data_IF_348463886834
#
_entry.id   IF_348463886834
#
_cell.length_a   1.000
_cell.length_b   1.000
_cell.length_c   1.000
_cell.angle_alpha   90.00
_cell.angle_beta   90.00
_cell.angle_gamma   90.00
#
_symmetry.space_group_name_H-M   'P 1'
#
loop_
_entity.id
_entity.type
_entity.pdbx_description
1 polymer ?
#
# COMPACT_ATOMS: atom_id res chain seq x y z
N UNK A 1 -12.98 -1.84 6.28
CA UNK A 1 -13.19 -2.66 4.98
C UNK A 1 -11.58 -3.36 4.24
N UNK A 2 -10.94 -2.36 4.90
CA UNK A 2 -9.02 -3.18 4.68
C UNK A 2 -9.11 -3.50 6.48
N UNK A 3 -7.72 -4.38 7.09
CA UNK A 3 -7.44 -4.28 7.92
C UNK A 3 -5.98 -3.25 8.65
N UNK A 4 -5.99 -2.70 7.47
CA UNK A 4 -4.85 -1.73 7.43
C UNK A 4 -5.18 -0.38 8.61
N UNK A 5 -4.33 0.26 9.17
CA UNK A 5 -4.20 1.71 9.87
C UNK A 5 -4.72 2.59 8.45
N UNK A 6 -5.58 2.89 9.30
CA UNK A 6 -6.16 4.60 8.92
C UNK A 6 -5.34 5.77 8.73
N UNK A 7 -6.05 7.00 8.19
CA UNK A 7 -4.87 8.00 8.08
C UNK A 7 -4.94 8.80 9.67
N UNK A 8 -6.06 8.24 10.24
CA UNK A 8 -5.87 8.94 11.50
C UNK A 8 -4.92 8.30 12.74
N UNK A 9 -4.49 7.38 12.29
CA UNK A 9 -4.24 6.34 12.87
C UNK A 9 -2.09 6.68 12.34
N UNK A 10 -2.42 7.30 11.12
CA UNK A 10 -1.12 7.85 10.41
C UNK A 10 -0.47 8.53 11.22
N UNK A 11 -1.48 9.75 11.24
CA UNK A 11 -1.61 11.04 11.82
C UNK A 11 -0.98 11.07 13.60
N UNK A 12 -1.44 9.98 14.18
CA UNK A 12 -0.58 10.09 15.63
C UNK A 12 0.47 9.34 15.47
N UNK A 13 0.61 8.43 14.09
CA UNK A 13 2.28 7.37 14.75
C UNK A 13 3.35 8.68 14.00
N UNK A 14 2.53 9.32 13.08
CA UNK A 14 3.74 9.95 12.10
C UNK A 14 5.28 10.68 13.48
N UNK A 15 4.52 11.41 14.14
CA UNK A 15 4.80 12.21 15.55
C UNK A 15 6.15 11.62 16.16
N UNK A 16 6.22 10.19 16.38
CA UNK A 16 6.78 9.27 16.81
C UNK A 16 7.62 8.43 15.81
N UNK A 17 7.24 7.87 14.72
CA UNK A 17 7.81 7.36 13.68
C UNK A 17 9.30 8.48 13.30
N UNK A 18 9.17 9.54 13.29
CA UNK A 18 10.19 10.63 12.73
C UNK A 18 10.90 10.72 13.74
N UNK A 19 11.33 10.42 14.83
CA UNK A 19 12.38 10.55 15.71
C UNK A 19 13.49 10.00 15.51
N UNK A 20 13.38 9.10 14.12
CA UNK A 20 14.28 8.66 13.31
C UNK A 20 14.31 8.51 12.38
N UNK A 21 15.54 8.07 11.20
CA UNK A 21 15.32 8.04 9.71
C UNK A 21 14.66 6.95 9.62
N UNK A 22 13.37 7.21 8.63
CA UNK A 22 12.16 6.79 8.27
C UNK A 22 12.82 6.50 6.52
N UNK A 23 11.97 5.60 6.13
CA UNK A 23 11.75 5.17 4.60
C UNK A 23 9.79 4.83 4.65
N UNK A 24 9.51 6.01 3.76
CA UNK A 24 8.03 6.07 3.11
C UNK A 24 7.91 5.73 1.80
N UNK A 25 6.68 4.86 1.44
CA UNK A 25 6.24 4.79 0.38
C UNK A 25 4.81 5.00 0.12
N UNK A 26 4.27 6.27 -0.69
CA UNK A 26 3.24 6.13 -0.95
C UNK A 26 2.55 5.54 -2.06
N UNK A 27 1.50 4.73 -2.12
CA UNK A 27 1.00 4.17 -3.32
C UNK A 27 -0.62 4.61 -4.09
N UNK A 28 -0.71 4.84 -4.73
CA UNK A 28 -2.05 4.81 -5.77
C UNK A 28 -2.55 3.82 -6.67
N UNK A 29 -3.66 3.49 -6.68
CA UNK A 29 -3.97 2.41 -7.76
C UNK A 29 -4.34 3.29 -9.22
N UNK A 30 -3.73 2.48 -10.00
CA UNK A 30 -4.01 3.33 -11.55
C UNK A 30 -5.14 2.95 -11.68
N UNK A 31 -6.06 4.22 -12.42
CA UNK A 31 -7.28 4.29 -12.92
C UNK A 31 -8.48 3.37 -12.07
N UNK A 32 -8.31 3.48 -10.64
CA UNK A 32 -9.29 3.18 -9.78
C UNK A 32 -10.53 3.40 -9.98
N UNK A 33 -11.04 4.59 -10.04
CA UNK A 33 -12.46 4.68 -10.77
C UNK A 33 -12.72 4.62 -11.50
N UNK A 34 -12.28 4.21 -12.51
CA UNK A 34 -12.64 3.58 -14.36
C UNK A 34 -12.41 2.19 -13.95
N UNK A 35 -11.99 1.31 -13.54
CA UNK A 35 -12.14 0.32 -12.72
C UNK A 35 -13.06 -0.03 -12.11
N UNK A 36 -13.54 1.09 -10.97
CA UNK A 36 -14.94 0.99 -10.22
C UNK A 36 -16.48 1.22 -11.61
N UNK A 37 -16.31 2.13 -12.20
CA UNK A 37 -17.17 2.35 -13.14
C UNK A 37 -16.95 0.93 -13.90
N UNK A 38 -16.61 0.64 -14.78
CA UNK A 38 -16.68 -0.55 -15.09
C UNK A 38 -17.04 -1.77 -14.56
N UNK A 39 -16.08 -2.54 -13.31
CA UNK A 39 -16.76 -3.50 -12.81
C UNK A 39 -17.85 -3.55 -11.76
N UNK A 40 -17.85 -2.43 -11.02
CA UNK A 40 -18.54 -2.07 -10.02
C UNK A 40 -17.36 -2.17 -8.77
N UNK A 41 -18.51 -1.52 -7.65
CA UNK A 41 -17.55 -0.89 -6.43
C UNK A 41 -16.78 -2.45 -5.57
N UNK A 42 -18.10 -4.05 -5.97
CA UNK A 42 -17.76 -4.54 -5.29
C UNK A 42 -16.26 -5.33 -5.67
N UNK A 43 -15.85 -5.29 -7.18
CA UNK A 43 -14.63 -5.57 -7.47
C UNK A 43 -13.46 -4.88 -7.11
N UNK A 44 -13.85 -3.67 -6.88
CA UNK A 44 -12.74 -2.53 -6.54
C UNK A 44 -12.56 -2.72 -4.89
N UNK A 45 -13.79 -3.23 -4.22
CA UNK A 45 -13.37 -3.28 -2.22
C UNK A 45 -12.40 -4.69 -2.35
N UNK A 46 -12.76 -5.47 -3.67
CA UNK A 46 -12.11 -7.22 -3.88
C UNK A 46 -10.40 -6.68 -4.05
N UNK A 47 -9.97 -5.62 -4.92
CA UNK A 47 -8.93 -5.18 -4.89
C UNK A 47 -8.27 -4.44 -4.10
N UNK A 48 -9.18 -3.77 -3.38
CA UNK A 48 -8.92 -2.74 -2.29
C UNK A 48 -8.14 -3.93 -0.66
N UNK A 49 -8.67 -5.11 -0.67
CA UNK A 49 -8.47 -5.74 0.30
C UNK A 49 -7.18 -6.33 -0.09
N UNK A 50 -7.10 -7.30 -1.74
CA UNK A 50 -5.77 -7.48 -2.23
C UNK A 50 -4.83 -6.55 -2.15
N UNK A 51 -4.38 -5.78 -2.51
CA UNK A 51 -3.61 -5.00 -2.20
C UNK A 51 -3.38 -4.65 -0.48
N UNK A 52 -4.29 -4.74 0.47
CA UNK A 52 -3.91 -4.82 1.57
C UNK A 52 -3.19 -5.82 2.10
N UNK A 53 -3.88 -7.22 2.09
CA UNK A 53 -3.18 -8.63 2.01
C UNK A 53 -1.71 -8.41 1.50
N UNK A 54 -1.21 -7.96 0.24
CA UNK A 54 -0.14 -7.87 -0.40
C UNK A 54 1.23 -7.15 0.89
N UNK A 55 0.40 -6.02 0.61
CA UNK A 55 0.76 -5.10 1.75
C UNK A 55 1.42 -5.67 2.89
N UNK A 56 0.21 -6.66 4.23
CA UNK A 56 0.83 -6.83 5.01
C UNK A 56 1.48 -8.13 4.73
N UNK A 57 2.05 -8.90 4.17
CA UNK A 57 2.41 -10.08 3.56
C UNK A 57 4.04 -9.77 3.46
N UNK A 58 4.24 -8.57 2.99
CA UNK A 58 5.50 -7.92 2.48
C UNK A 58 6.17 -6.63 3.57
N UNK A 59 5.36 -6.28 4.08
CA UNK A 59 5.98 -5.26 5.67
C UNK A 59 5.71 -5.59 7.02
N UNK A 60 4.44 -6.59 7.01
CA UNK A 60 3.89 -6.94 8.01
C UNK A 60 3.38 -5.80 9.08
N UNK A 61 2.04 -5.87 10.25
CA UNK A 61 1.33 -5.51 11.20
C UNK A 61 2.16 -4.27 10.91
N UNK A 62 1.51 -2.95 11.38
CA UNK A 62 1.72 -1.61 12.40
C UNK A 62 2.55 -0.62 11.06
N UNK A 63 3.00 -1.17 10.10
CA UNK A 63 3.79 -0.24 8.95
C UNK A 63 2.89 0.18 7.95
N UNK A 64 1.99 -0.32 6.97
CA UNK A 64 1.33 -0.15 6.46
C UNK A 64 -0.59 0.78 6.99
N UNK A 65 -0.43 1.41 6.31
CA UNK A 65 -1.85 2.46 6.44
C UNK A 65 -2.60 2.29 5.19
N UNK A 66 -4.49 2.72 5.03
CA UNK A 66 -4.70 3.06 3.93
C UNK A 66 -4.94 4.63 4.36
N UNK A 67 -3.94 5.48 3.42
CA UNK A 67 -4.18 6.96 3.64
C UNK A 67 -5.22 7.27 3.20
N UNK A 68 -6.26 7.23 1.95
CA UNK A 68 -7.49 7.46 1.54
C UNK A 68 -8.33 6.82 0.87
N UNK A 69 -9.22 7.21 -0.21
CA UNK A 69 -9.77 5.99 -0.69
C UNK A 69 -9.08 4.70 -1.72
N UNK A 70 -8.51 4.73 -2.30
CA UNK A 70 -7.21 4.09 -3.07
C UNK A 70 -5.99 4.38 -2.84
N UNK A 71 -5.34 5.10 -1.71
CA UNK A 71 -4.05 5.87 -1.38
C UNK A 71 -3.39 4.83 -0.18
N UNK A 72 -2.40 4.31 -0.16
CA UNK A 72 -1.95 3.18 0.45
C UNK A 72 -0.77 3.90 0.99
N UNK A 73 -0.03 4.27 2.16
CA UNK A 73 1.15 4.66 2.46
C UNK A 73 1.96 3.07 3.73
N UNK A 74 3.12 2.84 3.42
CA UNK A 74 4.01 2.21 4.08
C UNK A 74 4.82 3.55 4.97
N UNK A 75 5.20 3.35 6.11
CA UNK A 75 6.57 3.57 6.51
C UNK A 75 6.87 2.46 7.93
N UNK A 76 8.41 2.46 7.58
CA UNK A 76 8.67 2.01 8.28
C UNK A 76 10.61 2.67 8.04
N UNK A 77 11.24 1.75 9.42
CA UNK A 77 12.62 2.38 10.15
C UNK A 77 13.89 2.60 8.56
N UNK A 78 14.57 3.96 8.36
CA UNK A 78 15.25 3.72 7.36
C UNK A 78 16.54 2.48 7.59
N UNK A 79 16.54 1.19 6.84
CA UNK A 79 17.44 0.39 7.18
C UNK A 79 18.76 1.16 5.88
N UNK A 80 18.18 0.88 4.60
CA UNK A 80 18.56 1.11 3.25
C UNK A 80 17.56 1.50 2.51
N UNK A 81 18.11 2.70 1.26
CA UNK A 81 17.54 2.74 0.01
C UNK A 81 16.88 1.78 -0.50
N UNK A 82 18.08 0.83 -0.89
CA UNK A 82 17.45 -0.65 -1.81
C UNK A 82 16.31 -1.28 -1.25
N UNK A 83 16.35 -1.70 0.04
CA UNK A 83 14.85 -2.26 1.01
C UNK A 83 13.46 -2.01 0.63
N UNK A 84 13.62 -0.60 0.27
CA UNK A 84 12.09 -0.16 0.53
C UNK A 84 11.73 -0.55 -1.10
N UNK A 85 12.83 -0.58 -1.99
CA UNK A 85 12.05 -0.51 -3.35
C UNK A 85 12.06 -2.21 -3.75
N UNK A 86 12.99 -3.01 -3.06
CA UNK A 86 12.97 -4.54 -3.06
C UNK A 86 11.34 -5.51 -2.64
N UNK A 87 11.54 -4.34 -1.19
CA UNK A 87 9.73 -4.97 -1.26
C UNK A 87 8.92 -4.32 -1.85
N UNK A 88 8.51 -3.60 -2.51
CA UNK A 88 7.51 -2.68 -3.40
C UNK A 88 7.74 -3.67 -4.86
N UNK A 89 9.01 -4.23 -5.17
CA UNK A 89 8.81 -4.99 -5.85
C UNK A 89 8.37 -6.73 -5.30
N UNK A 90 8.52 -6.84 -4.63
CA UNK A 90 7.69 -8.21 -4.15
C UNK A 90 6.30 -8.35 -4.18
N UNK A 91 5.72 -6.82 -3.54
CA UNK A 91 4.50 -6.34 -3.41
C UNK A 91 3.85 -6.47 -5.08
N UNK A 92 4.31 -5.82 -6.17
CA UNK A 92 3.61 -6.13 -7.75
C UNK A 92 4.25 -7.30 -8.04
N UNK A 93 4.57 -8.27 -7.55
CA UNK A 93 4.84 -9.51 -7.95
C UNK A 93 3.67 -10.53 -7.48
N UNK A 94 3.10 -9.66 -6.22
CA UNK A 94 2.44 -10.84 -5.03
C UNK A 94 1.03 -10.20 -6.27
N UNK A 95 0.69 -8.99 -6.73
CA UNK A 95 -0.52 -8.39 -7.31
C UNK A 95 -0.39 -9.18 -8.39
N UNK A 96 0.60 -9.56 -9.82
CA UNK A 96 0.39 -10.57 -10.44
C UNK A 96 -0.11 -11.88 -10.63
N UNK A 97 -0.28 -12.36 -9.14
CA UNK A 97 -0.58 -13.38 -8.86
C UNK A 97 -2.27 -13.67 -8.55
N UNK A 98 -2.58 -12.94 -8.16
CA UNK A 98 -4.06 -12.28 -7.49
C UNK A 98 -4.98 -12.54 -8.09
N UNK A 99 -5.92 -13.17 -7.97
CA UNK A 99 -7.51 -13.47 -8.53
C UNK A 99 -8.43 -12.59 -7.53
N UNK A 100 -9.22 -11.31 -8.48
CA UNK A 100 -10.48 -10.64 -7.96
C UNK A 100 -11.98 -11.76 -8.00
N UNK A 101 -12.20 -12.27 -7.34
CA UNK A 101 -13.39 -12.96 -7.54
C UNK A 101 -13.41 -13.91 -8.47
N UNK A 102 -12.44 -14.37 -8.31
CA UNK A 102 -11.89 -15.88 -9.43
C UNK A 102 -11.18 -15.24 -11.07
N UNK A 103 -11.38 -14.18 -11.19
CA UNK A 103 -11.10 -13.56 -12.38
C UNK A 103 -9.80 -12.60 -12.14
N UNK A 104 -8.82 -12.99 -13.53
CA UNK A 104 -7.72 -12.55 -12.99
C UNK A 104 -7.31 -10.71 -14.01
N UNK A 105 -7.56 -10.00 -12.98
CA UNK A 105 -7.01 -8.58 -13.60
C UNK A 105 -5.20 -8.21 -13.48
N UNK A 106 -4.96 -7.18 -14.42
CA UNK A 106 -3.76 -6.58 -14.30
C UNK A 106 -4.23 -5.24 -13.91
N UNK A 107 -3.13 -5.50 -12.76
CA UNK A 107 -3.70 -4.17 -11.40
C UNK A 107 -2.28 -3.44 -11.39
N UNK A 108 -2.38 -2.06 -11.91
CA UNK A 108 -1.37 -1.53 -11.69
C UNK A 108 -1.17 -0.27 -10.60
N UNK A 109 0.28 -0.31 -9.75
CA UNK A 109 -0.13 0.79 -8.63
C UNK A 109 1.17 1.74 -9.16
N UNK A 110 0.96 2.67 -8.89
CA UNK A 110 2.21 3.84 -9.14
C UNK A 110 2.43 4.42 -7.62
N UNK A 111 3.60 4.29 -7.20
CA UNK A 111 4.65 4.57 -6.34
C UNK A 111 5.68 5.26 -6.16
N UNK A 112 5.44 6.51 -5.39
CA UNK A 112 6.45 7.63 -4.85
C UNK A 112 7.10 7.24 -3.07
N UNK A 113 8.79 7.49 -3.57
CA UNK A 113 9.04 6.77 -2.33
C UNK A 113 10.14 8.16 -1.86
N UNK A 114 9.86 8.69 0.16
CA UNK A 114 10.80 9.38 0.43
C UNK A 114 11.82 8.93 1.81
N UNK A 115 13.13 9.66 1.56
CA UNK A 115 13.81 8.78 2.81
C UNK A 115 14.01 10.02 3.65
N UNK A 116 13.64 9.64 4.76
CA UNK A 116 13.45 11.11 5.68
C UNK A 116 14.75 10.43 6.71
N UNK A 117 15.29 11.81 7.47
CA UNK A 117 16.99 11.39 8.48
C UNK A 117 16.18 12.88 9.05
N UNK A 118 16.43 11.99 10.49
CA UNK A 118 15.67 12.98 11.89
C UNK A 118 16.89 13.90 12.05
#
# INVERSE_FOLDING_TARGET
>A
MTTLKNRHSFDRDFGYLTQRDISVMMIDIDYFKTFNDKFGHLYGDAVLKKISEALLHVYGIGHCYRYGGDEFLVIEDFESKGRLRRNDQKVREYLKQVKILDLKFDIHISVGYVYGQA
#
